data_IF_991443922649
#
_entry.id   IF_991443922649
#
_cell.length_a   1.000
_cell.length_b   1.000
_cell.length_c   1.000
_cell.angle_alpha   90.00
_cell.angle_beta   90.00
_cell.angle_gamma   90.00
#
_symmetry.space_group_name_H-M   'P 1'
#
loop_
_entity.id
_entity.type
_entity.pdbx_description
1 polymer ?
#
# COMPACT_ATOMS: atom_id res chain seq x y z
N UNK A 1 -0.76 -21.67 17.31
CA UNK A 1 -0.68 -23.11 18.45
C UNK A 1 0.15 -23.35 19.32
N UNK A 2 0.41 -24.20 20.02
CA UNK A 2 0.98 -24.57 21.17
C UNK A 2 2.36 -25.29 20.79
N UNK A 3 1.84 -26.22 20.01
CA UNK A 3 2.50 -27.46 18.97
C UNK A 3 3.07 -26.94 17.78
N UNK A 4 4.62 -26.82 17.63
CA UNK A 4 4.78 -26.42 16.05
C UNK A 4 4.97 -27.20 15.21
N UNK A 5 4.76 -28.75 15.45
CA UNK A 5 3.68 -29.64 14.30
C UNK A 5 2.94 -29.16 13.75
N UNK A 6 1.56 -28.90 14.59
CA UNK A 6 0.38 -28.38 14.16
C UNK A 6 0.42 -26.95 13.20
N UNK A 7 1.23 -25.92 13.82
CA UNK A 7 1.62 -24.65 13.24
C UNK A 7 2.21 -24.87 11.64
N UNK A 8 3.25 -25.79 11.73
CA UNK A 8 4.25 -26.23 10.75
C UNK A 8 2.63 -27.02 9.50
N UNK A 9 1.91 -27.18 9.69
CA UNK A 9 1.08 -28.35 8.88
C UNK A 9 0.13 -27.02 8.89
N UNK A 10 -0.53 -26.36 9.45
CA UNK A 10 -1.17 -25.29 9.34
C UNK A 10 -0.44 -24.25 8.20
N UNK A 11 0.56 -23.37 8.45
CA UNK A 11 1.17 -22.92 7.27
C UNK A 11 1.21 -23.79 6.30
N UNK A 12 1.56 -24.99 6.32
CA UNK A 12 2.08 -25.57 4.84
C UNK A 12 0.80 -25.46 4.05
N UNK A 13 -0.72 -25.79 4.41
CA UNK A 13 -1.68 -25.67 3.67
C UNK A 13 -2.19 -24.13 3.08
N UNK A 14 -1.74 -23.09 3.80
CA UNK A 14 -1.84 -22.13 3.57
C UNK A 14 -0.85 -21.67 2.33
N UNK A 15 0.02 -22.03 2.32
CA UNK A 15 1.25 -21.65 1.20
C UNK A 15 0.81 -21.48 -0.10
N UNK A 16 -0.25 -22.60 -0.60
CA UNK A 16 -0.47 -22.33 -1.98
C UNK A 16 -1.18 -21.49 -2.19
N UNK A 17 -2.28 -20.62 -1.27
CA UNK A 17 -3.53 -20.30 -1.28
C UNK A 17 -2.46 -18.82 -1.45
N UNK A 18 -1.78 -18.51 -0.17
CA UNK A 18 -0.94 -17.14 -0.10
C UNK A 18 -0.20 -16.98 -1.48
N UNK A 19 0.21 -17.78 -2.11
CA UNK A 19 1.37 -17.55 -3.15
C UNK A 19 0.73 -17.37 -4.24
N UNK A 20 -0.67 -17.61 -4.36
CA UNK A 20 -1.57 -17.50 -5.41
C UNK A 20 -2.34 -16.15 -5.29
N UNK A 21 -2.50 -15.95 -4.37
CA UNK A 21 -3.40 -14.22 -3.87
C UNK A 21 -2.54 -13.65 -3.92
N UNK A 22 -0.80 -13.65 -3.17
CA UNK A 22 -0.11 -12.58 -3.67
C UNK A 22 0.12 -12.51 -4.85
N UNK A 23 0.41 -13.21 -6.07
CA UNK A 23 0.27 -12.78 -7.36
C UNK A 23 -0.52 -12.51 -8.34
N UNK A 24 -2.24 -12.88 -7.59
CA UNK A 24 -3.26 -11.86 -8.27
C UNK A 24 -2.72 -10.27 -7.20
N UNK A 25 -2.76 -9.89 -5.84
CA UNK A 25 -2.73 -8.78 -6.20
C UNK A 25 -1.52 -7.88 -6.77
N UNK A 26 0.23 -8.60 -6.61
CA UNK A 26 1.47 -8.05 -7.89
C UNK A 26 0.65 -7.86 -8.92
N UNK A 27 0.13 -8.95 -9.55
CA UNK A 27 -0.28 -8.21 -11.13
C UNK A 27 -1.22 -7.11 -11.10
N UNK A 28 -2.57 -7.06 -10.02
CA UNK A 28 -3.17 -6.08 -10.16
C UNK A 28 -2.39 -4.75 -9.66
N UNK A 29 -1.80 -4.64 -8.92
CA UNK A 29 -0.81 -3.33 -8.66
C UNK A 29 0.22 -2.91 -9.50
N UNK A 30 0.93 -4.00 -10.30
CA UNK A 30 1.67 -3.69 -11.72
C UNK A 30 0.79 -3.08 -13.02
N UNK A 31 -0.22 -3.47 -13.42
CA UNK A 31 -1.36 -3.33 -14.14
C UNK A 31 -1.60 -2.04 -13.63
N UNK A 32 -2.19 -1.40 -12.68
CA UNK A 32 -2.51 -0.04 -12.13
C UNK A 32 -1.39 0.34 -12.38
N UNK A 33 -0.31 0.33 -11.78
CA UNK A 33 0.64 1.39 -11.95
C UNK A 33 1.24 1.85 -13.36
N UNK A 34 1.25 0.77 -14.07
CA UNK A 34 1.50 0.84 -15.51
C UNK A 34 0.38 2.01 -16.01
N UNK A 35 -0.44 1.60 -15.85
CA UNK A 35 -1.72 2.49 -16.28
C UNK A 35 -1.94 4.21 -16.04
N UNK A 36 -1.32 3.92 -14.41
CA UNK A 36 -1.35 5.55 -14.53
C UNK A 36 -0.13 5.84 -14.84
N UNK A 37 0.93 5.34 -14.89
CA UNK A 37 2.10 5.59 -15.91
C UNK A 37 1.89 5.53 -16.94
N UNK A 38 1.20 5.21 -18.10
CA UNK A 38 0.77 5.51 -19.07
C UNK A 38 0.07 6.96 -19.69
N UNK A 39 -1.31 6.84 -18.67
CA UNK A 39 -1.88 8.13 -18.54
C UNK A 39 -1.08 9.64 -18.25
N UNK A 40 -0.36 9.28 -17.43
CA UNK A 40 0.66 10.55 -16.79
C UNK A 40 1.65 11.08 -18.58
N UNK A 41 1.62 10.49 -19.61
CA UNK A 41 1.76 10.47 -20.45
C UNK A 41 0.68 11.07 -21.65
N UNK A 42 -0.10 10.78 -21.31
CA UNK A 42 -1.41 10.66 -22.71
C UNK A 42 -1.97 12.00 -22.62
N UNK A 43 -2.25 12.26 -20.70
CA UNK A 43 -3.17 12.79 -20.20
C UNK A 43 -2.54 14.84 -20.16
N UNK A 44 -1.35 14.27 -19.50
CA UNK A 44 -0.34 15.30 -19.41
C UNK A 44 0.21 16.11 -20.80
N UNK A 45 -0.33 17.62 -21.26
CA UNK A 45 -0.11 18.43 -22.15
C UNK A 45 1.88 18.91 -21.79
N UNK A 46 2.44 18.55 -22.06
CA UNK A 46 4.09 18.20 -21.82
C UNK A 46 4.74 19.78 -21.08
N UNK A 47 3.67 20.68 -21.77
CA UNK A 47 4.05 22.03 -20.89
C UNK A 47 1.93 22.71 -21.06
N UNK A 48 1.39 23.21 -19.97
CA UNK A 48 0.54 23.83 -20.60
C UNK A 48 0.74 25.46 -20.43
N UNK A 49 0.05 25.72 -21.23
CA UNK A 49 0.11 27.35 -21.69
C UNK A 49 1.19 28.29 -20.53
N UNK A 50 1.98 28.64 -20.51
CA UNK A 50 2.40 29.58 -19.14
C UNK A 50 2.84 28.76 -18.01
N UNK A 51 2.67 27.36 -18.23
CA UNK A 51 3.22 26.57 -17.09
C UNK A 51 4.87 26.26 -15.93
N UNK A 52 5.24 26.43 -15.52
CA UNK A 52 6.38 26.62 -14.30
C UNK A 52 7.45 25.63 -15.19
N UNK A 53 8.62 25.67 -14.93
CA UNK A 53 9.60 25.06 -15.62
C UNK A 53 9.31 23.71 -14.38
N UNK A 54 9.12 23.78 -13.51
CA UNK A 54 9.24 23.04 -12.84
C UNK A 54 8.57 21.83 -12.46
N UNK A 55 7.10 21.34 -13.48
CA UNK A 55 6.24 21.04 -13.92
C UNK A 55 6.86 19.51 -14.07
N UNK A 56 7.84 19.86 -15.04
CA UNK A 56 8.04 18.49 -15.51
C UNK A 56 9.17 17.72 -14.76
N UNK A 57 9.87 18.51 -13.84
CA UNK A 57 10.20 17.95 -12.52
C UNK A 57 9.27 16.99 -11.57
N UNK A 58 7.59 17.76 -11.44
CA UNK A 58 7.03 16.79 -10.28
C UNK A 58 6.49 15.79 -11.13
N UNK A 59 6.27 16.08 -12.31
CA UNK A 59 6.12 14.74 -12.85
C UNK A 59 6.82 13.68 -13.29
N UNK A 60 8.38 13.75 -13.22
CA UNK A 60 9.23 13.04 -13.27
C UNK A 60 9.14 12.43 -12.04
N UNK A 61 9.16 12.48 -10.77
CA UNK A 61 8.91 11.79 -9.36
C UNK A 61 7.66 11.66 -9.65
N UNK A 62 6.39 12.10 -10.18
CA UNK A 62 5.52 10.88 -9.48
C UNK A 62 5.89 9.52 -10.81
N UNK A 63 5.88 10.00 -12.34
CA UNK A 63 6.35 8.64 -13.25
C UNK A 63 7.19 7.66 -12.36
N UNK A 64 8.32 7.99 -11.43
CA UNK A 64 9.28 7.72 -11.24
C UNK A 64 8.99 6.61 -10.13
N UNK A 65 8.02 6.79 -9.29
CA UNK A 65 7.24 6.29 -7.97
C UNK A 65 6.17 5.19 -8.88
N UNK A 66 5.47 5.40 -10.01
CA UNK A 66 4.60 4.74 -10.57
C UNK A 66 5.11 3.09 -11.21
N UNK A 67 6.65 3.72 -11.81
CA UNK A 67 7.33 2.54 -12.47
C UNK A 67 8.33 2.10 -11.36
N UNK A 68 8.87 2.35 -9.90
CA UNK A 68 9.18 1.73 -9.12
C UNK A 68 8.39 0.69 -8.54
N UNK A 69 6.98 1.16 -8.14
CA UNK A 69 5.83 -0.08 -7.59
C UNK A 69 5.42 -0.79 -9.06
N UNK A 70 5.33 -0.24 -10.43
CA UNK A 70 5.33 -1.26 -11.66
C UNK A 70 6.37 -2.36 -11.55
N UNK A 71 7.93 -2.21 -11.63
CA UNK A 71 9.09 -3.13 -11.13
C UNK A 71 8.77 -4.11 -10.10
N UNK A 72 8.60 -3.20 -8.48
CA UNK A 72 8.27 -4.52 -7.85
C UNK A 72 7.16 -5.48 -7.46
N UNK A 73 6.16 -4.87 -8.29
CA UNK A 73 4.90 -6.03 -8.37
C UNK A 73 5.31 -6.85 -9.24
N UNK A 74 6.19 -6.43 -10.18
CA UNK A 74 6.60 -7.26 -11.36
C UNK A 74 7.28 -8.49 -10.92
N UNK A 75 8.45 -8.13 -10.16
CA UNK A 75 9.51 -9.06 -9.33
C UNK A 75 8.69 -10.32 -8.56
N UNK A 76 7.60 -9.01 -8.01
CA UNK A 76 6.96 -10.40 -7.11
C UNK A 76 6.32 -11.51 -7.38
N UNK A 77 5.18 -10.91 -8.93
CA UNK A 77 5.02 -11.37 -10.02
C UNK A 77 5.92 -12.90 -10.53
N UNK A 78 6.82 -12.54 -10.53
CA UNK A 78 8.16 -13.74 -10.99
C UNK A 78 8.44 -14.26 -10.17
N UNK A 79 8.76 -13.76 -8.95
CA UNK A 79 9.04 -14.89 -7.93
C UNK A 79 7.96 -16.02 -7.74
N UNK A 80 6.54 -15.40 -7.43
CA UNK A 80 5.60 -16.20 -7.11
C UNK A 80 5.19 -17.33 -8.42
N UNK A 81 5.59 -16.83 -9.57
CA UNK A 81 5.25 -17.91 -10.33
C UNK A 81 6.82 -18.63 -11.22
N UNK A 82 7.40 -18.46 -10.77
CA UNK A 82 9.23 -18.72 -10.75
C UNK A 82 9.22 -20.52 -9.53
N UNK A 83 10.11 -21.33 -9.77
CA UNK A 83 10.09 -22.62 -9.16
C UNK A 83 11.13 -22.00 -7.41
N UNK A 84 11.64 -20.88 -7.20
CA UNK A 84 11.46 -20.10 -6.09
C UNK A 84 10.68 -20.42 -5.03
N UNK A 85 9.28 -19.95 -5.66
CA UNK A 85 8.12 -19.95 -4.88
C UNK A 85 7.97 -21.12 -4.04
N UNK A 86 8.15 -22.09 -4.66
CA UNK A 86 8.18 -23.18 -3.32
C UNK A 86 9.39 -23.62 -2.36
N UNK A 87 10.58 -23.45 -2.87
CA UNK A 87 11.29 -23.04 -1.66
C UNK A 87 11.27 -22.02 -0.96
N UNK A 88 10.64 -20.85 -1.04
CA UNK A 88 10.56 -19.84 0.25
C UNK A 88 9.75 -20.13 1.46
N UNK A 89 10.27 -19.68 2.36
CA UNK A 89 9.44 -19.86 3.70
C UNK A 89 8.66 -19.31 3.61
N UNK A 90 7.06 -19.71 4.04
CA UNK A 90 5.97 -18.76 4.29
C UNK A 90 5.84 -17.36 4.71
N UNK A 91 7.04 -17.50 5.88
CA UNK A 91 6.95 -16.14 6.64
C UNK A 91 8.07 -14.95 5.57
N UNK A 92 8.57 -15.43 5.05
CA UNK A 92 9.36 -14.33 3.54
C UNK A 92 8.52 -14.14 2.95
N UNK A 93 7.90 -15.06 2.26
CA UNK A 93 6.38 -14.50 1.43
C UNK A 93 5.68 -13.42 1.88
N UNK A 94 5.29 -13.93 3.21
CA UNK A 94 4.47 -12.91 4.01
C UNK A 94 4.92 -11.43 3.77
N UNK A 95 6.45 -11.35 4.53
CA UNK A 95 6.92 -10.37 4.35
C UNK A 95 7.46 -9.65 3.40
N UNK A 96 7.86 -9.80 2.29
CA UNK A 96 7.20 -9.38 0.88
C UNK A 96 6.45 -8.91 0.33
N UNK A 97 5.64 -9.33 0.88
CA UNK A 97 3.97 -8.45 0.16
C UNK A 97 3.48 -7.38 1.40
N UNK A 98 4.02 -7.49 2.33
CA UNK A 98 4.07 -6.35 3.45
C UNK A 98 4.62 -4.94 2.73
N UNK A 99 6.14 -5.67 2.14
CA UNK A 99 6.87 -4.93 2.15
C UNK A 99 6.74 -4.05 0.75
N UNK A 100 6.01 -5.24 -0.34
CA UNK A 100 5.02 -4.35 -1.49
C UNK A 100 4.39 -3.50 -1.03
N UNK A 101 3.96 -4.10 -0.42
CA UNK A 101 1.93 -2.99 0.24
C UNK A 101 2.73 -1.46 0.85
N UNK A 102 4.04 -1.86 1.88
CA UNK A 102 3.96 -0.50 2.57
C UNK A 102 4.82 0.51 2.04
N UNK A 103 5.55 0.27 0.54
CA UNK A 103 5.70 0.63 -0.47
C UNK A 103 5.08 1.43 -1.16
N UNK A 104 4.23 0.42 -1.56
CA UNK A 104 2.80 1.07 -2.06
C UNK A 104 2.14 2.29 -1.99
N UNK A 105 1.70 1.88 -0.53
CA UNK A 105 1.41 2.61 0.08
C UNK A 105 2.00 4.31 0.09
N UNK A 106 3.50 4.44 0.57
CA UNK A 106 4.24 5.41 0.48
C UNK A 106 4.14 6.33 -1.03
N UNK A 107 4.59 5.36 -1.70
CA UNK A 107 4.64 5.89 -3.66
C UNK A 107 2.81 6.44 -3.85
N UNK A 108 1.90 5.51 -2.96
CA UNK A 108 0.33 6.29 -3.97
C UNK A 108 0.38 7.66 -3.02
N UNK A 109 0.70 8.04 -1.90
CA UNK A 109 0.37 9.14 -1.10
C UNK A 109 1.24 10.09 -1.78
N UNK A 110 2.66 9.67 -2.06
CA UNK A 110 3.80 10.76 -2.58
C UNK A 110 3.46 11.00 -3.93
N UNK A 111 2.57 10.03 -5.08
CA UNK A 111 2.42 10.39 -6.07
C UNK A 111 1.47 11.64 -6.68
N UNK A 112 0.84 12.18 -5.27
CA UNK A 112 0.38 13.53 -5.86
C UNK A 112 0.83 14.56 -6.52
N UNK A 113 0.34 14.92 -7.28
CA UNK A 113 1.12 16.48 -7.53
C UNK A 113 1.33 17.22 -6.75
N UNK A 114 0.70 17.55 -5.77
CA UNK A 114 0.80 18.28 -4.46
C UNK A 114 2.14 18.15 -3.64
N UNK A 115 1.47 16.83 -2.78
CA UNK A 115 2.57 16.06 -2.42
C UNK A 115 3.96 16.34 -3.13
N UNK A 116 4.15 16.04 -4.40
CA UNK A 116 5.08 15.98 -5.03
C UNK A 116 6.08 17.42 -5.21
N UNK A 117 5.14 18.06 -5.05
CA UNK A 117 5.42 19.44 -5.34
C UNK A 117 6.39 20.13 -4.07
N UNK A 118 5.71 19.62 -2.96
CA UNK A 118 6.22 20.01 -1.55
C UNK A 118 7.66 18.73 -1.15
N UNK A 119 7.56 17.77 -1.90
CA UNK A 119 8.62 16.89 -1.32
C UNK A 119 9.92 17.79 -2.47
N UNK A 120 9.87 18.77 -3.27
CA UNK A 120 11.00 19.26 -4.04
C UNK A 120 10.86 20.39 -3.06
N UNK A 121 10.04 21.15 -2.56
CA UNK A 121 10.36 22.25 -1.59
C UNK A 121 9.48 23.60 -2.37
N UNK A 122 9.12 22.98 -3.67
CA UNK A 122 8.21 24.13 -4.42
C UNK A 122 6.97 24.17 -4.12
N UNK A 123 6.28 25.82 -4.23
CA UNK A 123 4.31 26.36 -4.19
C UNK A 123 4.28 25.44 -5.60
N UNK A 124 3.38 24.84 -4.50
CA UNK A 124 2.07 24.15 -5.48
C UNK A 124 1.32 25.03 -6.20
N UNK A 125 1.24 26.15 -6.03
CA UNK A 125 0.21 27.32 -6.66
C UNK A 125 1.04 27.80 -7.52
N UNK A 126 2.25 28.09 -7.43
CA UNK A 126 2.91 28.22 -8.50
C UNK A 126 2.90 27.31 -9.87
N UNK A 127 3.85 26.27 -9.20
CA UNK A 127 3.94 25.39 -10.41
C UNK A 127 2.87 24.20 -10.88
N UNK A 128 1.60 24.24 -10.66
CA UNK A 128 0.07 23.97 -11.16
C UNK A 128 -0.87 24.62 -11.44
N UNK A 129 -0.29 26.08 -10.99
CA UNK A 129 -2.00 27.13 -11.19
C UNK A 129 -2.79 27.07 -11.36
N UNK A 130 -3.77 25.99 -10.53
CA UNK A 130 -4.80 25.65 -9.62
C UNK A 130 -4.96 25.30 -8.30
N UNK A 131 -5.96 25.77 -8.02
CA UNK A 131 -6.30 25.15 -6.54
C UNK A 131 -6.32 23.91 -6.28
N UNK A 132 -5.54 22.73 -6.31
CA UNK A 132 -5.59 21.22 -5.98
C UNK A 132 -6.83 21.26 -5.01
N UNK A 133 -8.12 20.42 -6.09
CA UNK A 133 -8.78 19.81 -4.35
C UNK A 133 -8.54 18.43 -3.97
N UNK A 134 -7.41 18.47 -3.33
CA UNK A 134 -6.75 17.65 -2.54
C UNK A 134 -7.19 17.32 -1.15
N UNK A 135 -8.06 16.40 -0.66
CA UNK A 135 -8.74 16.47 0.37
C UNK A 135 -7.20 14.94 1.42
N UNK A 136 -7.25 15.83 2.27
CA UNK A 136 -6.48 14.25 3.33
C UNK A 136 -7.34 13.37 3.75
N UNK A 137 -8.56 13.68 3.31
CA UNK A 137 -9.21 12.28 3.12
C UNK A 137 -9.48 11.27 2.39
N UNK A 138 -9.21 11.93 1.03
CA UNK A 138 -8.67 10.90 -0.31
C UNK A 138 -7.33 9.69 0.15
N UNK A 139 -6.56 10.78 0.90
CA UNK A 139 -5.28 9.97 1.04
C UNK A 139 -5.49 8.92 2.29
N UNK A 140 -6.50 8.86 3.17
CA UNK A 140 -6.78 8.45 4.01
C UNK A 140 -7.70 6.93 3.56
N UNK A 141 -8.18 6.90 2.49
CA UNK A 141 -8.94 6.08 2.04
C UNK A 141 -8.27 5.26 0.81
N UNK A 142 -6.98 5.84 0.69
CA UNK A 142 -6.43 4.92 -0.37
C UNK A 142 -5.53 4.16 0.44
N UNK A 143 -4.90 5.08 1.48
CA UNK A 143 -4.45 4.00 2.57
C UNK A 143 -5.56 2.83 3.18
N UNK A 144 -6.24 3.23 3.94
CA UNK A 144 -7.18 2.06 4.38
C UNK A 144 -7.76 1.51 3.61
N UNK A 145 -8.20 1.63 2.00
CA UNK A 145 -8.32 0.69 1.04
C UNK A 145 -7.51 -0.51 0.84
N UNK A 146 -5.95 0.12 0.95
CA UNK A 146 -4.86 -0.73 0.94
C UNK A 146 -4.87 -1.69 1.71
N UNK A 147 -5.04 -1.37 3.25
CA UNK A 147 -4.46 -1.68 4.25
C UNK A 147 -5.70 -2.98 4.18
N UNK A 148 -6.81 -2.64 4.26
CA UNK A 148 -8.21 -3.39 4.25
C UNK A 148 -7.63 -4.65 3.05
N UNK A 149 -7.81 -4.18 1.80
CA UNK A 149 -7.52 -5.25 0.63
C UNK A 149 -5.96 -6.41 0.92
N UNK A 150 -5.41 -5.93 1.62
CA UNK A 150 -3.86 -6.66 2.41
C UNK A 150 -4.98 -7.53 3.19
N UNK A 151 -5.15 -7.23 4.14
CA UNK A 151 -5.99 -7.79 5.44
C UNK A 151 -7.11 -8.99 4.51
N UNK A 152 -7.95 -8.56 3.80
CA UNK A 152 -8.83 -9.71 3.55
C UNK A 152 -8.47 -10.35 2.58
N UNK A 153 -7.46 -9.92 1.68
CA UNK A 153 -7.27 -10.47 0.27
C UNK A 153 -6.08 -11.84 0.81
N UNK A 154 -5.45 -11.43 1.92
CA UNK A 154 -3.91 -12.82 2.20
C UNK A 154 -4.28 -13.20 3.16
N UNK A 155 -3.86 -14.71 3.05
CA UNK A 155 -3.92 -15.62 4.41
C UNK A 155 -2.41 -15.38 5.13
N UNK A 156 -2.16 -14.12 5.33
CA UNK A 156 -1.03 -13.84 6.23
C UNK A 156 -1.53 -13.36 8.03
N UNK A 157 -0.66 -14.03 8.59
CA UNK A 157 -0.72 -13.91 10.00
C UNK A 157 -0.87 -12.63 10.46
N UNK A 158 -1.89 -12.71 11.43
CA UNK A 158 -2.17 -11.39 12.29
C UNK A 158 -0.77 -10.12 12.61
N UNK A 159 0.02 -10.98 13.09
CA UNK A 159 1.36 -10.14 13.94
C UNK A 159 2.06 -9.91 12.42
N UNK A 160 1.67 -10.03 11.64
CA UNK A 160 3.33 -10.05 10.82
C UNK A 160 2.42 -8.51 9.68
N UNK A 161 1.12 -8.76 9.95
CA UNK A 161 -0.14 -7.37 9.38
C UNK A 161 0.68 -5.84 10.52
N UNK A 162 0.29 -6.15 11.64
CA UNK A 162 1.15 -5.31 12.70
C UNK A 162 1.96 -4.27 11.99
N UNK A 163 2.98 -4.17 11.62
CA UNK A 163 4.22 -3.44 10.88
C UNK A 163 3.35 -2.39 9.65
N UNK A 164 2.97 -3.26 8.91
CA UNK A 164 1.71 -2.31 8.25
C UNK A 164 1.06 -1.69 8.58
N UNK A 165 -0.02 -2.00 9.86
CA UNK A 165 -0.95 -0.96 10.35
C UNK A 165 -0.45 0.02 10.84
N UNK A 166 0.96 0.00 11.92
CA UNK A 166 1.90 0.57 12.25
C UNK A 166 2.07 2.20 11.29
N UNK A 167 2.43 1.32 10.29
CA UNK A 167 3.39 1.75 9.15
C UNK A 167 2.20 3.19 8.18
N UNK A 168 0.76 2.95 7.96
CA UNK A 168 -0.26 3.80 7.67
C UNK A 168 -0.67 4.22 8.27
N UNK A 169 -0.53 4.53 9.79
CA UNK A 169 -0.84 5.59 10.63
C UNK A 169 0.59 6.32 10.28
N UNK A 170 1.97 6.05 10.15
CA UNK A 170 3.14 6.58 10.11
C UNK A 170 3.05 7.31 8.86
N UNK A 171 2.62 6.90 7.83
CA UNK A 171 2.73 7.21 6.97
C UNK A 171 1.51 8.91 7.08
N UNK A 172 0.49 8.34 7.28
CA UNK A 172 -0.54 9.55 7.30
C UNK A 172 0.62 10.59 7.81
N UNK A 173 0.34 10.89 9.40
CA UNK A 173 1.24 11.84 10.00
C UNK A 173 2.33 12.15 9.76
N UNK A 174 3.16 11.69 8.87
CA UNK A 174 4.41 12.03 8.48
C UNK A 174 4.39 12.87 7.45
N UNK A 175 3.33 12.74 6.64
CA UNK A 175 2.86 13.58 5.21
C UNK A 175 1.92 14.66 5.94
N UNK A 176 0.90 14.17 6.34
CA UNK A 176 0.22 15.31 6.96
C UNK A 176 0.13 16.79 7.90
N UNK A 177 1.67 16.23 8.70
CA UNK A 177 2.32 16.95 9.34
C UNK A 177 3.70 17.20 9.11
N UNK A 178 4.57 16.65 9.07
CA UNK A 178 5.97 16.44 8.56
C UNK A 178 6.03 17.33 6.79
N UNK A 179 5.36 16.81 6.25
CA UNK A 179 5.36 17.98 4.76
C UNK A 179 3.98 18.49 4.70
N UNK A 180 3.45 18.54 5.27
CA UNK A 180 1.74 19.81 5.42
C UNK A 180 1.24 19.40 4.76
N UNK A 181 -0.33 19.95 5.07
CA UNK A 181 -1.40 19.71 4.79
C UNK A 181 -1.87 21.15 4.77
N UNK A 182 -2.69 21.44 3.85
CA UNK A 182 -3.54 22.36 3.22
C UNK A 182 -4.94 22.38 4.10
N UNK A 183 -5.10 21.34 4.94
CA UNK A 183 -6.16 21.06 5.96
C UNK A 183 -6.09 21.72 6.76
N UNK A 184 -6.96 22.37 7.71
CA UNK A 184 -6.86 23.00 9.27
C UNK A 184 -6.74 21.91 10.27
N UNK A 185 -5.52 22.19 10.92
CA UNK A 185 -5.11 21.57 11.94
C UNK A 185 -6.24 20.55 12.66
N UNK A 186 -7.23 20.73 13.00
CA UNK A 186 -8.28 19.91 13.53
C UNK A 186 -8.86 18.66 12.59
N UNK A 187 -8.91 18.93 11.40
CA UNK A 187 -9.14 18.28 10.28
C UNK A 187 -8.21 17.24 10.35
N UNK A 188 -7.14 17.56 10.02
CA UNK A 188 -6.01 16.71 10.52
C UNK A 188 -5.90 15.92 11.13
N UNK A 189 -6.09 16.28 12.15
CA UNK A 189 -6.34 15.62 13.87
C UNK A 189 -7.76 14.49 13.80
N UNK A 190 -8.81 15.31 12.94
CA UNK A 190 -10.08 13.99 13.11
C UNK A 190 -9.76 13.20 11.85
N UNK A 191 -9.25 13.52 11.17
CA UNK A 191 -8.63 12.50 9.86
C UNK A 191 -7.69 11.19 10.54
N UNK A 192 -6.49 11.73 11.06
CA UNK A 192 -5.74 10.86 11.62
C UNK A 192 -6.46 10.22 12.83
N UNK A 193 -7.30 10.25 13.50
CA UNK A 193 -8.46 9.78 14.84
C UNK A 193 -9.13 8.87 14.04
N UNK A 194 -9.85 9.03 12.51
CA UNK A 194 -10.53 8.26 12.08
C UNK A 194 -9.76 7.24 11.40
N UNK A 195 -8.79 7.41 10.77
CA UNK A 195 -7.82 6.17 10.40
C UNK A 195 -6.94 4.74 11.76
N UNK A 196 -6.84 5.78 12.51
CA UNK A 196 -6.25 5.07 14.18
C UNK A 196 -7.31 3.46 14.19
N UNK A 197 -8.93 4.24 14.12
CA UNK A 197 -10.27 3.51 13.86
C UNK A 197 -10.07 2.60 13.40
N UNK A 198 -10.05 2.93 11.73
CA UNK A 198 -9.97 1.89 10.87
C UNK A 198 -8.92 0.89 10.66
N UNK A 199 -8.10 1.32 11.38
CA UNK A 199 -6.52 0.40 11.25
C UNK A 199 -6.98 -0.43 12.44
N UNK A 200 -7.38 -0.03 13.74
CA UNK A 200 -7.87 -0.89 14.83
C UNK A 200 -8.99 -2.28 14.46
N UNK A 201 -9.94 -1.33 13.57
CA UNK A 201 -11.50 -2.49 12.96
C UNK A 201 -10.72 -3.24 12.63
N UNK A 202 -9.72 -2.83 11.39
CA UNK A 202 -9.66 -3.78 10.29
C UNK A 202 -8.71 -4.60 10.91
N UNK A 203 -7.69 -4.99 11.93
CA UNK A 203 -6.75 -5.63 12.91
C UNK A 203 -7.35 -6.74 13.50
N UNK A 204 -8.79 -5.74 14.12
CA UNK A 204 -9.12 -6.81 14.89
C UNK A 204 -9.78 -7.70 14.43
N UNK A 205 -10.63 -7.29 13.11
CA UNK A 205 -11.35 -8.28 11.91
C UNK A 205 -10.38 -9.22 11.69
N UNK A 206 -9.66 -9.30 11.19
CA UNK A 206 -8.52 -9.51 10.87
C UNK A 206 -7.74 -11.12 11.85
N UNK A 207 -7.91 -10.64 13.17
CA UNK A 207 -7.94 -11.23 14.03
C UNK A 207 -8.91 -12.88 14.04
N UNK A 208 -9.95 -12.18 14.26
CA UNK A 208 -11.23 -13.09 14.84
C UNK A 208 -11.01 -13.94 13.37
N UNK A 209 -10.97 -13.23 12.37
CA UNK A 209 -11.07 -14.23 11.18
C UNK A 209 -9.38 -15.48 11.12
N UNK A 210 -8.68 -15.12 11.38
CA UNK A 210 -7.79 -16.29 11.57
C UNK A 210 -8.28 -17.34 12.88
N UNK A 211 -8.74 -16.62 14.22
CA UNK A 211 -8.99 -17.52 15.29
C UNK A 211 -9.99 -18.22 14.46
N UNK A 212 -10.84 -18.28 13.44
CA UNK A 212 -11.85 -19.06 13.19
C UNK A 212 -11.54 -20.39 12.33
N UNK A 213 -10.18 -19.97 11.32
CA UNK A 213 -9.63 -20.68 10.41
C UNK A 213 -8.55 -21.60 11.01
N UNK A 214 -8.25 -20.91 12.36
CA UNK A 214 -7.27 -22.13 13.40
C UNK A 214 -8.12 -23.32 13.63
N UNK A 215 -9.26 -22.76 13.81
CA UNK A 215 -10.44 -23.70 15.08
C UNK A 215 -10.96 -24.81 13.86
N UNK A 216 -11.26 -24.13 12.78
CA UNK A 216 -11.42 -24.95 11.42
C UNK A 216 -10.28 -26.14 11.23
N UNK A 217 -9.35 -25.39 11.29
CA UNK A 217 -8.07 -26.49 10.97
C UNK A 217 -8.14 -27.45 12.08
N UNK A 218 -7.87 -27.16 13.24
CA UNK A 218 -7.81 -28.11 14.29
C UNK A 218 -8.88 -29.20 14.12
N UNK A 219 -10.27 -28.89 14.20
CA UNK A 219 -11.49 -29.76 13.85
C UNK A 219 -10.86 -30.66 12.73
N UNK A 220 -10.35 -30.36 11.62
CA UNK A 220 -10.48 -31.00 10.70
C UNK A 220 -9.13 -32.22 11.43
N UNK A 221 -8.38 -32.41 12.23
CA UNK A 221 -7.18 -32.83 12.63
C UNK A 221 -7.45 -34.01 13.81
N UNK A 222 -8.15 -33.64 14.69
CA UNK A 222 -8.84 -34.58 15.68
C UNK A 222 -9.71 -35.44 15.10
#
# INVERSE_FOLDING_TARGET
FKDQATERGFLGRRKDALVSRACIIAILAAVLSLSTFAASFLLVAPNPPGGSPHYGEVLLVSRSLHLLMFVLSFLLTLTCKSSLSSKLRPALMEGLVIVLAFVGMVCAVLCTPTRSCKLLGLDFREVLRRDPYESDSDMILYVDGLVTAVHLALPIRWFVMTPLALGSILVFVSVAFGLGSEEPVFNRCVNGVSLLFLVIATSLGKRFHEMDERKAFFDIIQ
#
